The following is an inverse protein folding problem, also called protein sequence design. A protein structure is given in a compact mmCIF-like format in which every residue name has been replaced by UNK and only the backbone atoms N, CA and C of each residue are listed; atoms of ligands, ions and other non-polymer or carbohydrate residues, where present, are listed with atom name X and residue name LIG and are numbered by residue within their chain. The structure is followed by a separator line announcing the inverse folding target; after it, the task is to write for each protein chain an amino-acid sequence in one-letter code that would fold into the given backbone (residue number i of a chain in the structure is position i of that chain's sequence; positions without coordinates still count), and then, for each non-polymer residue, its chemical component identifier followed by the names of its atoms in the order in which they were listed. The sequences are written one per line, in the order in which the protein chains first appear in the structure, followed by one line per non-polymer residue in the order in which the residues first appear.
data_IF_768021705768
#
_entry.id   IF_768021705768
#
_cell.length_a   1.000
_cell.length_b   1.000
_cell.length_c   1.000
_cell.angle_alpha   90.00
_cell.angle_beta   90.00
_cell.angle_gamma   90.00
#
_symmetry.space_group_name_H-M   'P 1'
#
loop_
_entity.id
_entity.type
_entity.pdbx_description
1 polymer ?
#
# COMPACT_ATOMS: atom_id res chain seq x y z
N UNK A 1 -0.41 -16.75 28.67
CA UNK A 1 -0.22 -15.50 28.09
C UNK A 1 0.97 -15.24 27.21
N UNK A 2 1.72 -15.25 26.08
CA UNK A 2 2.40 -15.45 25.50
C UNK A 2 2.35 -14.01 25.44
N UNK A 3 2.86 -13.15 25.61
CA UNK A 3 2.98 -11.25 25.17
C UNK A 3 4.05 -11.22 24.13
N UNK A 4 3.45 -10.89 22.68
CA UNK A 4 3.87 -10.70 21.86
C UNK A 4 5.69 -9.74 21.97
N UNK A 5 6.80 -9.44 21.49
CA UNK A 5 7.72 -9.24 21.59
C UNK A 5 7.53 -7.78 21.13
N UNK A 6 8.71 -6.48 20.68
CA UNK A 6 8.55 -5.40 19.99
C UNK A 6 8.30 -5.53 18.82
N UNK A 7 9.13 -6.82 18.12
CA UNK A 7 9.25 -6.96 16.49
C UNK A 7 8.09 -7.45 16.04
N UNK A 8 7.12 -8.75 16.75
CA UNK A 8 5.45 -8.88 16.04
C UNK A 8 5.06 -8.11 16.58
N UNK A 9 4.49 -7.24 17.69
CA UNK A 9 3.56 -5.79 17.55
C UNK A 9 4.08 -5.11 16.41
N UNK A 10 5.09 -4.46 16.40
CA UNK A 10 5.66 -3.86 15.00
C UNK A 10 5.38 -4.72 13.91
N UNK A 11 5.48 -5.70 13.38
CA UNK A 11 5.01 -6.82 11.79
C UNK A 11 3.40 -6.88 12.06
N UNK A 12 2.37 -6.71 13.27
CA UNK A 12 1.36 -6.68 13.11
C UNK A 12 0.86 -5.12 12.83
N UNK A 13 1.37 -4.25 13.43
CA UNK A 13 1.10 -2.95 13.30
C UNK A 13 0.96 -2.43 11.54
N UNK A 14 2.28 -2.46 11.07
CA UNK A 14 2.84 -2.40 9.85
C UNK A 14 1.76 -2.95 8.53
N UNK A 15 1.49 -4.51 9.06
CA UNK A 15 0.51 -5.35 8.34
C UNK A 15 -1.08 -4.57 8.27
N UNK A 16 -1.24 -4.45 9.59
CA UNK A 16 -2.25 -3.51 9.51
C UNK A 16 -2.44 -2.62 8.80
N UNK A 17 -2.35 -1.82 8.69
CA UNK A 17 -1.75 -0.32 7.61
C UNK A 17 -1.22 -0.40 6.16
N UNK A 18 -0.90 -1.89 5.99
CA UNK A 18 -0.60 -2.43 4.39
C UNK A 18 0.70 -1.84 4.05
N UNK A 19 1.63 -2.00 4.97
CA UNK A 19 2.67 -0.94 4.70
C UNK A 19 3.98 -2.39 4.98
N UNK A 20 3.67 -3.67 4.60
CA UNK A 20 4.62 -4.99 4.88
C UNK A 20 4.91 -5.35 3.23
N UNK A 21 5.76 -5.77 3.14
CA UNK A 21 6.58 -7.01 2.17
C UNK A 21 5.59 -8.21 1.89
N UNK A 22 6.39 -8.70 1.04
CA UNK A 22 5.86 -10.24 0.46
C UNK A 22 5.94 -11.19 1.40
N UNK A 23 7.25 -11.14 2.19
CA UNK A 23 7.40 -12.03 3.49
C UNK A 23 7.08 -11.50 4.55
N UNK A 24 6.71 -10.40 4.78
CA UNK A 24 6.50 -9.80 5.68
C UNK A 24 4.65 -10.32 6.11
N UNK A 25 4.08 -9.74 4.65
CA UNK A 25 2.49 -10.31 5.12
C UNK A 25 2.38 -11.96 5.65
N UNK A 26 2.94 -12.99 4.80
CA UNK A 26 3.16 -13.95 5.09
C UNK A 26 3.50 -14.78 7.16
N UNK A 27 4.34 -13.96 7.23
CA UNK A 27 4.46 -13.88 8.58
C UNK A 27 3.27 -13.22 9.67
N UNK A 28 2.79 -12.42 9.51
CA UNK A 28 2.12 -11.22 9.94
C UNK A 28 0.88 -12.32 10.21
N UNK A 29 0.44 -12.89 8.78
CA UNK A 29 -0.95 -13.87 8.88
C UNK A 29 -0.75 -14.80 9.93
N UNK A 30 0.39 -15.63 9.48
CA UNK A 30 0.78 -16.63 10.65
C UNK A 30 0.54 -16.95 12.02
N UNK A 31 1.19 -15.20 12.34
CA UNK A 31 1.25 -14.80 13.51
C UNK A 31 0.05 -14.61 14.09
N UNK A 32 -0.84 -13.89 13.64
CA UNK A 32 -2.24 -13.60 14.01
C UNK A 32 -3.39 -14.94 14.09
N UNK A 33 -3.12 -15.35 13.09
CA UNK A 33 -3.86 -17.21 13.39
C UNK A 33 -2.79 -17.65 14.50
N UNK A 34 -2.07 -17.69 14.70
CA UNK A 34 -1.55 -18.55 15.91
C UNK A 34 -1.76 -17.74 17.30
N UNK A 35 -1.64 -16.29 17.46
CA UNK A 35 -1.40 -16.00 18.54
C UNK A 35 -2.95 -14.85 18.64
N UNK A 36 -3.47 -15.39 20.17
CA UNK A 36 -4.66 -14.39 20.25
C UNK A 36 -4.59 -13.29 20.25
N UNK A 37 -3.07 -12.83 21.31
CA UNK A 37 -2.85 -11.36 21.34
C UNK A 37 -2.76 -10.39 19.92
N UNK A 38 -1.99 -11.50 19.12
CA UNK A 38 -1.76 -10.61 17.73
C UNK A 38 -3.14 -10.34 16.89
N UNK A 39 -4.28 -11.36 16.87
CA UNK A 39 -5.40 -11.26 16.24
C UNK A 39 -6.19 -10.65 17.18
N UNK A 40 -6.25 -9.93 18.69
CA UNK A 40 -7.10 -9.21 18.80
C UNK A 40 -6.63 -7.39 18.67
N UNK A 41 -5.07 -7.10 18.84
CA UNK A 41 -4.45 -6.00 18.33
C UNK A 41 -4.76 -5.46 17.12
N UNK A 42 -4.84 -6.79 15.90
CA UNK A 42 -4.91 -6.55 14.33
C UNK A 42 -6.70 -5.87 14.44
N UNK A 43 -7.41 -6.65 14.82
CA UNK A 43 -8.78 -6.16 14.72
C UNK A 43 -9.29 -5.04 15.51
N UNK A 44 -8.49 -4.72 16.39
CA UNK A 44 -8.36 -3.30 17.18
C UNK A 44 -8.20 -2.43 15.88
N UNK A 45 -7.20 -2.51 15.55
CA UNK A 45 -6.64 -1.76 14.46
C UNK A 45 -7.49 -1.53 13.55
N UNK A 46 -7.60 -2.65 12.96
CA UNK A 46 -8.63 -2.80 11.57
C UNK A 46 -10.44 -2.39 12.07
N UNK A 47 -10.97 -2.04 13.25
CA UNK A 47 -11.77 -0.93 13.63
C UNK A 47 -11.23 0.16 13.84
N UNK A 48 -10.52 0.76 14.11
CA UNK A 48 -10.24 2.48 14.34
C UNK A 48 -9.60 2.54 13.09
N UNK A 49 -9.13 1.89 11.76
CA UNK A 49 -9.13 2.44 10.64
C UNK A 49 -10.50 2.28 9.24
N UNK A 50 -11.04 1.47 9.65
CA UNK A 50 -12.12 1.17 8.90
C UNK A 50 -13.22 2.54 8.21
N UNK A 51 -13.21 2.93 9.32
CA UNK A 51 -14.05 4.66 8.83
C UNK A 51 -12.93 5.82 8.04
N UNK A 52 -11.20 5.32 8.48
CA UNK A 52 -10.85 5.86 6.99
C UNK A 52 -10.96 5.83 5.84
N UNK A 53 -11.14 4.61 6.04
CA UNK A 53 -11.53 3.94 4.40
C UNK A 53 -12.49 4.82 3.68
N UNK A 54 -14.17 5.48 4.66
CA UNK A 54 -14.99 5.77 4.24
C UNK A 54 -14.74 7.46 4.02
N UNK A 55 -13.90 8.40 4.71
CA UNK A 55 -14.07 9.44 5.42
C UNK A 55 -13.68 9.92 3.71
N UNK A 56 -12.93 9.64 2.85
CA UNK A 56 -12.48 10.37 1.39
C UNK A 56 -13.49 9.48 0.34
N UNK A 57 -14.93 10.42 0.24
CA UNK A 57 -15.04 10.73 -1.05
C UNK A 57 -13.72 10.85 -2.14
N UNK A 58 -13.19 9.92 -3.13
CA UNK A 58 -12.53 10.60 -4.05
C UNK A 58 -12.62 12.20 -4.23
N UNK A 59 -11.70 12.64 -3.56
CA UNK A 59 -11.85 14.01 -4.09
C UNK A 59 -11.64 13.65 -5.90
N UNK A 60 -12.76 15.26 -6.19
CA UNK A 60 -12.11 15.18 -7.68
C UNK A 60 -11.10 15.03 -7.96
N UNK A 61 -10.32 13.62 -9.28
CA UNK A 61 -9.31 13.80 -9.39
C UNK A 61 -8.79 14.59 -9.65
N UNK A 62 -7.85 15.38 -9.28
CA UNK A 62 -7.36 17.00 -9.70
C UNK A 62 -7.02 16.96 -10.97
N UNK A 63 -8.02 18.12 -11.39
CA UNK A 63 -8.43 18.18 -13.18
C UNK A 63 -7.63 18.38 -13.81
N UNK A 64 -7.35 17.24 -14.63
CA UNK A 64 -6.43 17.07 -15.96
C UNK A 64 -4.82 16.23 -15.08
N UNK A 65 -5.32 15.48 -14.13
CA UNK A 65 -4.25 14.45 -13.79
C UNK A 65 -4.33 13.52 -14.72
N UNK A 66 -4.98 12.96 -14.83
CA UNK A 66 -5.38 11.47 -16.31
C UNK A 66 -4.59 11.96 -17.40
N UNK A 67 -5.37 13.41 -17.67
CA UNK A 67 -4.77 14.09 -18.83
C UNK A 67 -3.28 14.83 -18.97
N UNK A 68 -2.86 15.21 -18.05
CA UNK A 68 -1.09 15.31 -17.78
C UNK A 68 -0.25 14.00 -17.96
N UNK A 69 -0.91 13.19 -17.07
CA UNK A 69 0.00 12.07 -17.31
C UNK A 69 -0.06 11.53 -18.45
N UNK A 70 -1.41 10.99 -19.23
CA UNK A 70 -1.61 10.61 -20.31
C UNK A 70 -0.27 11.67 -21.66
N UNK A 71 -0.62 12.92 -21.65
CA UNK A 71 0.27 13.73 -22.36
C UNK A 71 2.08 13.44 -21.80
N UNK A 72 2.00 13.36 -20.83
CA UNK A 72 3.90 13.12 -20.42
C UNK A 72 4.16 11.92 -20.98
N UNK A 73 3.33 11.06 -21.07
CA UNK A 73 3.86 9.43 -21.53
C UNK A 73 3.89 9.64 -23.38
N UNK A 74 3.26 10.17 -23.56
CA UNK A 74 3.05 10.42 -25.29
C UNK A 74 4.15 11.28 -25.40
N UNK A 75 4.58 12.71 -24.99
CA UNK A 75 6.00 13.03 -25.17
C UNK A 75 7.35 11.89 -25.07
N UNK A 76 7.16 11.40 -24.06
CA UNK A 76 8.19 10.18 -23.74
C UNK A 76 8.31 9.71 -25.10
N UNK A 77 7.35 8.91 -25.25
CA UNK A 77 6.97 8.15 -26.71
C UNK A 77 7.74 8.40 -27.87
N UNK A 78 7.58 9.53 -27.94
CA UNK A 78 7.58 10.38 -29.32
C UNK A 78 9.02 10.78 -29.63
N UNK A 79 9.23 11.25 -28.06
CA UNK A 79 10.74 11.77 -28.30
C UNK A 79 11.83 10.59 -28.28
N UNK A 80 11.68 9.07 -27.93
CA UNK A 80 12.24 7.84 -27.87
C UNK A 80 12.13 7.23 -29.87
N UNK A 81 11.26 7.82 -30.00
CA UNK A 81 10.92 7.12 -31.86
C UNK A 81 11.58 8.63 -32.51
N UNK A 82 11.89 9.31 -31.85
CA UNK A 82 12.70 10.58 -32.75
C UNK A 82 14.22 10.52 -32.64
N UNK A 83 14.63 9.67 -32.07
CA UNK A 83 15.85 9.74 -31.61
C UNK A 83 16.13 8.27 -32.10
N UNK A 84 15.57 7.02 -32.34
CA UNK A 84 15.80 5.79 -33.19
C UNK A 84 15.83 6.38 -34.77
N UNK A 85 15.37 7.66 -35.08
CA UNK A 85 15.19 7.96 -36.41
C UNK A 85 15.94 8.57 -36.84
N UNK A 86 16.58 9.71 -36.14
CA UNK A 86 18.01 10.24 -36.10
C UNK A 86 19.45 9.58 -35.76
N UNK A 87 19.31 8.42 -35.35
CA UNK A 87 20.41 7.06 -35.50
C UNK A 87 20.84 6.03 -36.35
N UNK A 88 20.09 6.44 -37.89
CA UNK A 88 19.85 6.09 -38.85
C UNK A 88 20.60 6.70 -40.52
#
# INVERSE_FOLDING_TARGET
MCSLDRRQKQLVFDYSLGLTTGEEIVQAEQLIASNKDAAEIHSKLKAVLEPLGSIVPPGPCWDGLAERTIQRLCEEFRTERTLVKTAR
#
